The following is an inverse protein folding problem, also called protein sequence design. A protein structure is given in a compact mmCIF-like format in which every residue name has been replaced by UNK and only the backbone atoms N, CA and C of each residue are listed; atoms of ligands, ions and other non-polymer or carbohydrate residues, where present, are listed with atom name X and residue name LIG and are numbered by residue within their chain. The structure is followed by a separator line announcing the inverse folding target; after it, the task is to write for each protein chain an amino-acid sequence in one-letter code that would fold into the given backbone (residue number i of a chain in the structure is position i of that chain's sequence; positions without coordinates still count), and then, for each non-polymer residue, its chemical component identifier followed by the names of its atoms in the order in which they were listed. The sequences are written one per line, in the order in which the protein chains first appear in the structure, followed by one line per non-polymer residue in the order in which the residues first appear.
data_IF_853687259374
#
_entry.id   IF_853687259374
#
_cell.length_a   1.000
_cell.length_b   1.000
_cell.length_c   1.000
_cell.angle_alpha   90.00
_cell.angle_beta   90.00
_cell.angle_gamma   90.00
#
_symmetry.space_group_name_H-M   'P 1'
#
loop_
_entity.id
_entity.type
_entity.pdbx_description
1 polymer ?
#
# COMPACT_ATOMS: atom_id res chain seq x y z
N UNK A 1 -0.09 19.39 51.08
CA UNK A 1 -0.33 19.21 49.88
C UNK A 1 1.13 19.47 49.18
N UNK A 2 2.35 19.33 49.77
CA UNK A 2 3.39 19.46 48.39
C UNK A 2 4.13 18.64 48.45
N UNK A 3 3.60 16.77 48.64
CA UNK A 3 4.60 16.04 48.16
C UNK A 3 3.47 14.76 47.13
N UNK A 4 2.74 15.57 47.10
CA UNK A 4 1.58 14.80 46.04
C UNK A 4 1.79 15.36 44.37
N UNK A 5 2.20 16.53 44.34
CA UNK A 5 2.46 17.09 43.38
C UNK A 5 3.86 16.51 42.57
N UNK A 6 4.37 15.76 42.99
CA UNK A 6 5.92 15.19 42.66
C UNK A 6 5.54 14.18 41.88
N UNK A 7 4.76 13.18 42.49
CA UNK A 7 4.23 11.85 42.14
C UNK A 7 3.87 12.45 40.47
N UNK A 8 2.53 12.76 40.14
CA UNK A 8 1.79 13.56 39.34
C UNK A 8 3.02 13.78 38.07
N UNK A 9 4.04 14.47 37.92
CA UNK A 9 5.07 14.86 37.38
C UNK A 9 5.84 13.79 36.79
N UNK A 10 6.34 12.75 38.00
CA UNK A 10 7.30 11.75 37.45
C UNK A 10 6.49 10.76 36.20
N UNK A 11 5.00 10.66 36.37
CA UNK A 11 4.24 9.90 35.47
C UNK A 11 3.88 10.35 33.95
N UNK A 12 4.54 12.13 33.70
CA UNK A 12 4.29 12.72 32.19
C UNK A 12 5.89 12.24 31.46
N UNK A 13 6.58 11.76 31.94
CA UNK A 13 8.25 11.46 31.68
C UNK A 13 7.93 10.08 30.57
N UNK A 14 7.53 8.92 30.43
CA UNK A 14 7.52 7.80 29.92
C UNK A 14 6.76 7.65 28.64
N UNK A 15 6.31 8.67 28.38
CA UNK A 15 5.46 8.87 27.03
C UNK A 15 6.08 9.30 25.96
N UNK A 16 7.80 8.91 25.84
CA UNK A 16 8.30 8.90 24.23
C UNK A 16 7.51 7.10 23.87
N UNK A 17 6.53 7.27 23.13
CA UNK A 17 6.22 6.59 22.31
C UNK A 17 7.20 6.53 20.71
N UNK A 18 8.44 5.39 21.27
CA UNK A 18 9.05 5.12 19.92
C UNK A 18 7.51 4.52 19.43
N UNK A 19 6.89 5.23 18.05
CA UNK A 19 6.49 4.67 17.02
C UNK A 19 7.70 4.00 16.81
N UNK A 20 7.78 2.63 17.01
CA UNK A 20 8.44 1.62 15.95
C UNK A 20 7.24 1.61 14.84
N UNK A 21 7.18 2.43 14.63
CA UNK A 21 6.26 2.09 12.96
C UNK A 21 7.14 1.29 11.99
N UNK A 22 6.78 -0.19 12.00
CA UNK A 22 7.30 -1.23 11.42
C UNK A 22 6.77 -0.43 9.83
N UNK A 23 7.83 0.14 9.22
CA UNK A 23 7.79 0.94 7.86
C UNK A 23 7.42 -0.23 7.37
N UNK A 24 6.57 -0.69 6.71
CA UNK A 24 6.30 -2.25 6.01
C UNK A 24 7.50 -1.92 4.61
N UNK A 25 8.08 -2.86 4.87
CA UNK A 25 9.51 -2.82 3.96
C UNK A 25 9.13 -2.73 2.14
N UNK A 26 8.97 -1.72 1.76
CA UNK A 26 8.39 -1.81 -0.03
C UNK A 26 9.16 -2.99 -0.40
N UNK A 27 7.93 -3.88 -0.98
CA UNK A 27 8.26 -4.95 -1.92
C UNK A 27 8.55 -4.72 -3.43
N UNK A 28 7.74 -3.75 -4.13
CA UNK A 28 7.47 -3.16 -5.52
C UNK A 28 7.20 -1.53 -5.68
N UNK A 29 8.29 -1.06 -6.02
CA UNK A 29 7.64 -0.19 -6.82
C UNK A 29 7.70 -0.21 -8.32
N UNK A 30 7.09 0.39 -9.08
CA UNK A 30 6.43 0.40 -10.38
C UNK A 30 7.06 1.99 -11.22
N UNK A 31 7.74 1.73 -12.00
CA UNK A 31 7.66 3.58 -13.07
C UNK A 31 6.66 4.11 -13.58
N UNK A 32 6.70 4.80 -13.92
CA UNK A 32 5.48 5.22 -14.47
C UNK A 32 4.75 5.08 -15.53
N UNK A 33 3.26 4.54 -15.28
CA UNK A 33 2.71 3.74 -16.21
C UNK A 33 1.06 4.63 -16.93
N UNK A 34 1.05 4.72 -18.60
CA UNK A 34 0.16 4.94 -18.28
C UNK A 34 -1.20 3.85 -18.90
N UNK A 35 -2.04 4.31 -18.10
CA UNK A 35 -3.23 3.35 -18.22
C UNK A 35 -3.48 3.38 -19.74
N UNK A 36 -5.11 2.32 -19.86
CA UNK A 36 -5.58 2.24 -21.41
C UNK A 36 -6.31 3.75 -21.17
N UNK A 37 -6.36 4.59 -20.19
CA UNK A 37 -6.85 6.24 -20.79
C UNK A 37 -6.24 7.02 -20.86
N UNK A 38 -4.46 6.75 -21.11
CA UNK A 38 -3.69 7.94 -20.70
C UNK A 38 -2.85 8.03 -19.55
N UNK A 39 -3.62 7.59 -18.78
CA UNK A 39 -3.39 8.29 -17.10
C UNK A 39 -2.67 7.73 -16.79
N UNK A 40 -1.15 8.65 -16.29
CA UNK A 40 0.20 8.21 -15.58
C UNK A 40 -0.38 7.65 -14.27
N UNK A 41 0.57 6.63 -13.82
CA UNK A 41 0.41 6.29 -12.84
C UNK A 41 1.62 5.58 -12.16
N UNK A 42 1.28 4.67 -10.67
CA UNK A 42 2.72 4.13 -10.03
C UNK A 42 1.91 3.06 -9.40
N UNK A 43 2.42 2.49 -8.90
CA UNK A 43 1.91 1.09 -8.23
C UNK A 43 3.28 0.76 -7.03
N UNK A 44 3.04 0.65 -5.74
CA UNK A 44 3.66 0.86 -4.77
C UNK A 44 2.96 -0.65 -4.16
N UNK A 45 3.84 -2.14 -3.64
CA UNK A 45 3.29 -2.83 -2.58
C UNK A 45 4.09 -3.49 -1.23
N UNK A 46 3.37 -3.47 -0.50
CA UNK A 46 3.74 -4.28 0.87
C UNK A 46 2.92 -5.09 1.68
N UNK A 47 3.50 -6.28 2.78
CA UNK A 47 2.52 -6.89 2.51
C UNK A 47 1.46 -6.42 3.64
N UNK A 48 1.20 -5.47 3.71
CA UNK A 48 -0.11 -4.89 4.18
C UNK A 48 -0.96 -4.06 2.60
N UNK A 49 -0.68 -3.43 2.72
CA UNK A 49 -1.45 -2.81 1.17
C UNK A 49 -0.92 -2.62 0.28
N UNK A 50 -1.25 -2.69 -1.25
CA UNK A 50 -1.17 -2.36 -2.42
C UNK A 50 -1.69 -1.22 -2.32
N UNK A 51 -1.35 0.06 -3.40
CA UNK A 51 -1.41 1.21 -3.60
C UNK A 51 -0.90 1.83 -4.93
N UNK A 52 -2.02 1.93 -5.88
CA UNK A 52 -1.94 2.98 -7.00
C UNK A 52 -1.97 4.21 -6.77
N UNK A 53 -0.89 4.83 -7.56
CA UNK A 53 -0.39 6.43 -7.00
C UNK A 53 -0.47 6.94 -8.34
N UNK A 54 -1.29 8.27 -8.24
CA UNK A 54 -2.16 9.28 -9.51
C UNK A 54 -0.95 10.79 -9.83
N UNK A 55 -0.69 10.75 -11.22
CA UNK A 55 0.50 11.71 -11.22
C UNK A 55 -0.36 12.99 -10.39
N UNK A 56 -1.15 13.34 -10.35
CA UNK A 56 -2.00 14.37 -9.00
C UNK A 56 -1.85 14.07 -7.73
N UNK A 57 -0.96 13.01 -7.14
CA UNK A 57 -0.77 12.26 -5.77
C UNK A 57 -2.27 11.74 -5.22
N UNK A 58 -2.81 11.64 -6.08
CA UNK A 58 -3.80 10.64 -5.40
C UNK A 58 -3.53 9.43 -4.90
N UNK A 59 -4.10 8.72 -4.14
CA UNK A 59 -3.75 7.60 -3.60
C UNK A 59 -4.74 6.37 -3.83
N UNK A 60 -5.12 5.47 -4.17
CA UNK A 60 -6.23 4.34 -3.67
C UNK A 60 -4.84 3.21 -3.67
N UNK A 61 -5.88 3.15 -2.05
CA UNK A 61 -5.22 1.74 -1.06
C UNK A 61 -6.39 0.79 -1.41
N UNK A 62 -5.60 -0.45 -1.54
CA UNK A 62 -6.09 -1.57 -1.74
C UNK A 62 -5.72 -2.14 -0.50
N UNK A 63 -6.99 -3.48 0.55
CA UNK A 63 -6.58 -4.13 1.39
C UNK A 63 -6.19 -5.42 0.46
N UNK A 64 -5.16 -5.66 1.69
CA UNK A 64 -4.50 -7.23 0.71
C UNK A 64 -5.18 -8.00 1.29
N UNK A 65 -5.36 -9.08 0.77
CA UNK A 65 -6.47 -10.07 1.12
C UNK A 65 -5.51 -11.21 1.28
N UNK A 66 -4.91 -11.81 0.01
CA UNK A 66 -3.99 -12.69 0.53
C UNK A 66 -2.65 -13.06 -0.21
N UNK A 67 -1.36 -13.22 0.26
CA UNK A 67 -0.23 -13.56 -0.31
C UNK A 67 0.39 -14.86 -0.28
N UNK A 68 0.61 -15.29 -1.49
CA UNK A 68 1.16 -16.65 -2.03
C UNK A 68 2.41 -16.45 -2.50
N UNK A 69 3.54 -17.50 -2.80
CA UNK A 69 4.78 -17.23 -2.94
C UNK A 69 4.62 -16.20 -4.46
N UNK A 70 3.96 -16.86 -5.42
CA UNK A 70 3.80 -16.18 -6.38
C UNK A 70 2.98 -15.04 -6.49
N UNK A 71 1.90 -14.79 -5.90
CA UNK A 71 0.74 -13.89 -6.25
C UNK A 71 0.48 -13.49 -5.14
N UNK A 72 -0.13 -11.78 -4.65
CA UNK A 72 -0.65 -10.77 -4.10
C UNK A 72 -2.10 -10.69 -4.56
N UNK A 73 -2.98 -11.16 -3.86
CA UNK A 73 -4.64 -10.70 -3.82
C UNK A 73 -4.87 -9.60 -3.24
N UNK A 74 -5.24 -8.24 -3.82
CA UNK A 74 -6.04 -6.99 -3.06
C UNK A 74 -7.36 -6.80 -3.69
N UNK A 75 -8.17 -5.87 -2.64
CA UNK A 75 -9.37 -5.21 -2.90
C UNK A 75 -9.54 -4.10 -2.17
N UNK A 76 -10.16 -2.91 -3.04
CA UNK A 76 -10.79 -1.77 -2.55
C UNK A 76 -12.79 -2.22 -2.74
N UNK A 77 -13.50 -2.06 -1.47
CA UNK A 77 -14.90 -1.26 -2.02
C UNK A 77 -15.05 0.17 -2.10
N UNK A 78 -15.23 0.32 -3.71
CA UNK A 78 -15.66 1.71 -3.82
C UNK A 78 -16.83 1.75 -3.48
N UNK A 79 -17.38 2.72 -3.96
CA UNK A 79 -19.12 2.90 -4.32
C UNK A 79 -19.62 2.41 -5.51
N UNK A 80 -18.91 2.71 -6.35
CA UNK A 80 -19.04 2.39 -7.96
C UNK A 80 -18.97 0.63 -8.00
N UNK A 81 -18.36 0.26 -7.32
CA UNK A 81 -18.12 -1.46 -7.42
C UNK A 81 -17.09 -1.98 -6.54
N UNK A 82 -16.48 -3.25 -6.20
CA UNK A 82 -15.52 -4.01 -5.92
C UNK A 82 -13.94 -3.60 -7.14
N UNK A 83 -12.74 -3.47 -6.59
CA UNK A 83 -11.88 -2.54 -7.21
C UNK A 83 -10.87 -4.08 -7.07
N UNK A 84 -11.01 -4.73 -8.21
CA UNK A 84 -9.37 -6.28 -7.38
C UNK A 84 -8.25 -5.86 -7.81
N UNK A 85 -7.24 -5.74 -7.30
CA UNK A 85 -5.50 -5.99 -7.43
C UNK A 85 -5.41 -7.58 -7.61
N UNK A 86 -4.12 -8.31 -8.54
CA UNK A 86 -3.79 -9.26 -8.36
C UNK A 86 -1.82 -8.84 -8.84
N UNK A 87 -1.23 -8.80 -7.99
CA UNK A 87 0.10 -9.08 -8.61
C UNK A 87 0.67 -10.04 -8.21
N UNK A 88 1.27 -10.91 -9.47
CA UNK A 88 1.88 -11.80 -10.12
C UNK A 88 3.95 -11.39 -9.74
N UNK A 89 3.97 -12.38 -8.75
CA UNK A 89 5.47 -12.30 -7.98
C UNK A 89 6.28 -13.18 -8.76
N UNK A 90 7.27 -12.96 -10.01
CA UNK A 90 7.89 -13.19 -10.75
C UNK A 90 9.15 -13.39 -10.48
N UNK A 91 10.10 -14.12 -10.23
CA UNK A 91 11.94 -14.15 -10.25
C UNK A 91 12.47 -12.77 -11.18
N UNK A 92 11.29 -12.59 -12.60
CA UNK A 92 12.08 -11.43 -13.21
C UNK A 92 11.53 -10.55 -13.67
N UNK A 93 10.18 -10.09 -13.20
CA UNK A 93 9.05 -9.37 -13.26
C UNK A 93 8.10 -8.89 -12.34
N UNK A 94 7.59 -8.45 -11.93
CA UNK A 94 6.39 -7.85 -11.39
C UNK A 94 5.47 -7.47 -12.39
N UNK A 95 4.12 -8.19 -12.56
CA UNK A 95 3.04 -7.71 -13.13
C UNK A 95 1.99 -7.16 -12.18
N UNK A 96 1.53 -6.00 -12.32
CA UNK A 96 0.05 -5.84 -11.76
C UNK A 96 -1.14 -6.12 -12.51
N UNK A 97 -2.02 -6.69 -12.34
CA UNK A 97 -3.40 -7.01 -13.31
C UNK A 97 -4.51 -5.75 -12.02
N UNK A 98 -5.59 -5.47 -12.54
CA UNK A 98 -6.35 -4.93 -12.25
C UNK A 98 -7.46 -5.09 -13.24
N UNK A 99 -9.04 -5.18 -11.72
CA UNK A 99 -9.95 -5.58 -12.61
C UNK A 99 -10.64 -4.43 -11.91
N UNK A 100 -11.66 -3.75 -12.47
CA UNK A 100 -12.60 -2.69 -11.85
C UNK A 100 -13.73 -3.21 -12.58
N UNK A 101 -15.44 -2.78 -11.97
CA UNK A 101 -16.46 -2.58 -12.60
C UNK A 101 -16.35 -2.56 -14.07
N UNK A 102 -15.45 -1.53 -14.94
CA UNK A 102 -15.60 -0.86 -15.73
C UNK A 102 -15.14 -1.14 -17.12
N UNK A 103 -13.43 -2.02 -16.54
CA UNK A 103 -12.24 -2.20 -17.05
C UNK A 103 -11.28 -3.05 -16.94
N UNK A 104 -10.49 -3.96 -17.05
CA UNK A 104 -9.50 -4.59 -16.53
C UNK A 104 -8.05 -4.10 -17.49
N UNK A 105 -6.94 -3.91 -16.81
CA UNK A 105 -5.56 -3.37 -17.29
C UNK A 105 -4.75 -4.18 -16.75
N UNK A 106 -3.03 -4.33 -17.56
CA UNK A 106 -1.92 -4.88 -16.30
C UNK A 106 -1.07 -3.89 -17.02
N UNK A 107 -0.03 -3.65 -15.82
CA UNK A 107 1.29 -2.94 -15.48
C UNK A 107 2.08 -4.12 -15.47
N UNK A 108 3.06 -4.26 -16.10
CA UNK A 108 4.23 -5.24 -16.36
C UNK A 108 5.36 -4.60 -15.92
N UNK A 109 5.65 -3.16 -15.06
CA UNK A 109 7.06 -2.35 -15.17
C UNK A 109 6.94 -2.13 -13.63
N UNK A 110 6.35 -3.17 -12.66
CA UNK A 110 6.69 -3.03 -11.31
C UNK A 110 8.21 -3.80 -11.07
N UNK A 111 9.19 -3.15 -10.23
CA UNK A 111 10.47 -3.43 -10.03
C UNK A 111 10.62 -4.18 -8.60
N UNK A 112 10.97 -5.57 -8.57
CA UNK A 112 11.22 -5.48 -7.07
C UNK A 112 12.47 -5.27 -6.30
N UNK A 113 12.18 -4.43 -5.34
CA UNK A 113 13.33 -3.90 -4.41
C UNK A 113 13.87 -4.95 -3.35
#
# INVERSE_FOLDING_TARGET
MKRFIIFILALFMTGIAHSSGDFNKLKCESGVVIDVLGVPKRWHYNDQEVIEIYANGYQRVYDVQSITEDTVLAFENADLGKYYVTISLSEKDIKVSVKTPFASYSDINCKRL
#
